data_IF_574708029096
#
_entry.id   IF_574708029096
#
_cell.length_a   1.000
_cell.length_b   1.000
_cell.length_c   1.000
_cell.angle_alpha   90.00
_cell.angle_beta   90.00
_cell.angle_gamma   90.00
#
_symmetry.space_group_name_H-M   'P 1'
#
loop_
_entity.id
_entity.type
_entity.pdbx_description
1 polymer ?
#
# COMPACT_ATOMS: atom_id res chain seq x y z
N UNK A 1 29.08 14.37 -8.54
CA UNK A 1 28.70 15.78 -7.69
C UNK A 1 29.26 16.24 -9.32
N UNK A 2 28.36 17.12 -10.17
CA UNK A 2 28.81 17.92 -11.43
C UNK A 2 29.07 18.91 -10.54
N UNK A 3 30.68 19.28 -11.03
CA UNK A 3 31.42 20.39 -10.56
C UNK A 3 31.09 22.18 -11.45
N UNK A 4 30.69 22.49 -10.98
CA UNK A 4 30.08 23.90 -11.94
C UNK A 4 31.15 24.87 -11.75
N UNK A 5 31.73 25.35 -12.81
CA UNK A 5 32.79 26.62 -12.94
C UNK A 5 32.05 28.03 -12.22
N UNK A 6 32.72 28.55 -11.59
CA UNK A 6 32.39 30.01 -11.38
C UNK A 6 32.71 30.77 -12.91
N UNK A 7 31.55 32.03 -13.23
CA UNK A 7 31.82 32.21 -14.39
C UNK A 7 32.43 34.27 -14.42
N UNK A 8 32.62 34.19 -12.32
CA UNK A 8 32.63 35.53 -11.93
C UNK A 8 33.33 35.04 -10.73
N UNK A 9 34.31 35.90 -9.83
CA UNK A 9 34.84 36.08 -8.95
C UNK A 9 35.15 37.03 -8.27
N UNK A 10 34.68 37.48 -7.48
CA UNK A 10 34.92 39.07 -7.05
C UNK A 10 35.53 39.02 -5.33
N UNK A 11 36.55 38.00 -5.23
CA UNK A 11 36.94 38.09 -4.23
C UNK A 11 35.84 37.51 -2.74
N UNK A 12 34.54 38.36 -2.72
CA UNK A 12 33.45 37.11 -1.55
C UNK A 12 32.48 37.01 -2.30
N UNK A 13 32.22 37.40 -3.70
CA UNK A 13 31.11 36.73 -4.34
C UNK A 13 31.48 35.48 -5.69
N UNK A 14 30.36 34.81 -5.96
CA UNK A 14 30.36 33.98 -7.11
C UNK A 14 29.09 34.08 -7.89
N UNK A 15 29.38 33.87 -9.30
CA UNK A 15 28.01 33.85 -10.23
C UNK A 15 28.72 32.81 -10.97
N UNK A 16 27.61 31.52 -11.30
CA UNK A 16 27.26 30.55 -11.86
C UNK A 16 26.21 30.28 -12.86
N UNK A 17 25.94 30.02 -13.85
CA UNK A 17 24.87 29.72 -14.64
C UNK A 17 24.89 27.88 -14.66
N UNK A 18 23.63 27.34 -14.46
CA UNK A 18 23.79 25.64 -14.89
C UNK A 18 21.95 25.72 -15.43
N UNK A 19 21.77 24.37 -15.71
CA UNK A 19 20.03 24.23 -16.09
C UNK A 19 20.30 22.92 -15.22
N UNK A 20 19.00 22.80 -14.74
CA UNK A 20 18.48 21.81 -13.80
C UNK A 20 18.48 20.79 -14.97
N UNK A 21 19.00 19.77 -14.38
CA UNK A 21 18.56 18.29 -15.43
C UNK A 21 16.76 18.31 -15.57
N UNK A 22 16.85 17.95 -16.61
CA UNK A 22 14.87 17.42 -16.70
C UNK A 22 14.18 16.62 -16.19
N UNK A 23 15.13 15.73 -15.82
CA UNK A 23 15.08 14.05 -14.35
C UNK A 23 15.10 14.88 -13.52
N UNK A 24 15.37 16.02 -12.79
CA UNK A 24 15.62 16.06 -11.62
C UNK A 24 14.47 16.82 -10.94
N UNK A 25 14.01 16.77 -9.99
CA UNK A 25 13.22 16.95 -8.68
C UNK A 25 13.61 16.97 -7.25
N UNK A 26 13.27 17.65 -6.37
CA UNK A 26 13.84 17.89 -4.89
C UNK A 26 14.70 18.99 -4.76
N UNK A 27 15.83 19.02 -3.69
CA UNK A 27 16.49 19.16 -2.73
C UNK A 27 17.78 19.62 -3.56
N UNK A 28 17.97 20.40 -4.46
CA UNK A 28 19.65 20.93 -4.98
C UNK A 28 20.02 21.64 -4.50
N UNK A 29 21.32 21.00 -3.60
CA UNK A 29 21.85 21.75 -2.81
C UNK A 29 23.35 22.24 -3.29
N UNK A 30 24.12 23.43 -3.63
CA UNK A 30 24.95 23.94 -4.39
C UNK A 30 25.94 24.62 -3.05
N UNK A 31 26.92 24.10 -3.27
CA UNK A 31 28.10 24.27 -1.99
C UNK A 31 29.39 24.76 -2.69
N UNK A 32 29.31 26.21 -2.74
CA UNK A 32 30.31 26.91 -3.17
C UNK A 32 31.64 26.43 -2.89
N UNK A 33 32.92 26.38 -3.62
CA UNK A 33 34.16 26.23 -3.46
C UNK A 33 35.06 27.45 -4.32
N UNK A 34 36.18 27.75 -3.51
CA UNK A 34 37.29 28.43 -3.92
C UNK A 34 38.55 27.55 -3.43
N UNK A 35 39.78 27.67 -4.36
CA UNK A 35 40.68 27.22 -3.63
C UNK A 35 41.84 28.10 -4.23
N UNK A 36 42.80 28.94 -2.99
CA UNK A 36 43.68 29.52 -3.61
C UNK A 36 44.81 28.84 -2.70
N UNK A 37 45.46 27.86 -2.65
CA UNK A 37 46.10 27.12 -2.08
C UNK A 37 45.48 25.86 -0.48
N UNK A 38 44.73 26.60 -0.18
CA UNK A 38 43.61 25.97 0.46
C UNK A 38 42.07 25.74 0.22
N UNK A 39 41.49 24.86 0.25
CA UNK A 39 40.18 24.50 0.10
C UNK A 39 38.92 25.79 1.07
N UNK A 40 38.26 26.51 0.30
CA UNK A 40 37.54 27.59 1.50
C UNK A 40 35.92 27.34 0.96
N UNK A 41 35.42 26.69 1.75
CA UNK A 41 33.67 26.23 1.15
C UNK A 41 32.84 27.25 1.78
N UNK A 42 32.57 27.78 0.90
CA UNK A 42 30.76 29.17 1.37
C UNK A 42 29.75 28.49 2.07
N UNK A 43 29.03 28.97 2.56
CA UNK A 43 27.85 28.43 3.00
C UNK A 43 26.77 27.93 1.67
N UNK A 44 26.31 26.60 2.23
CA UNK A 44 25.36 26.17 0.67
C UNK A 44 24.06 26.82 0.83
N UNK A 45 23.17 26.49 -1.05
CA UNK A 45 22.57 27.47 -0.80
C UNK A 45 21.41 25.80 -1.32
N UNK A 46 20.31 25.57 -0.99
CA UNK A 46 18.85 24.63 -1.49
C UNK A 46 18.48 25.31 -2.70
N UNK A 47 17.95 24.84 -3.33
CA UNK A 47 17.28 25.17 -4.63
C UNK A 47 15.55 24.08 -4.33
N UNK A 48 14.74 24.67 -4.01
CA UNK A 48 13.79 23.57 -4.22
C UNK A 48 13.06 23.26 -5.24
N UNK A 49 13.97 22.27 -6.49
CA UNK A 49 13.01 22.26 -7.63
C UNK A 49 11.48 21.33 -7.63
N UNK A 50 10.75 21.64 -8.17
CA UNK A 50 9.45 21.44 -8.39
C UNK A 50 8.47 21.05 -9.59
N UNK A 51 8.24 20.14 -10.14
CA UNK A 51 7.92 19.83 -11.51
C UNK A 51 6.41 20.98 -11.83
N UNK A 52 6.43 21.61 -12.52
CA UNK A 52 5.33 22.23 -12.99
C UNK A 52 3.81 22.01 -13.29
N UNK A 53 3.53 20.71 -13.29
CA UNK A 53 2.66 19.75 -13.78
C UNK A 53 2.62 18.61 -12.94
N UNK A 54 1.65 18.04 -12.22
CA UNK A 54 1.50 16.76 -11.79
C UNK A 54 1.78 15.50 -12.97
N UNK A 55 2.59 14.69 -12.33
CA UNK A 55 2.65 12.93 -13.19
C UNK A 55 1.47 12.82 -14.05
N UNK A 56 2.21 11.70 -14.77
CA UNK A 56 0.82 10.94 -15.39
C UNK A 56 0.07 10.51 -14.16
N UNK A 57 1.69 9.43 -13.77
CA UNK A 57 1.73 8.27 -13.22
C UNK A 57 2.64 8.52 -11.87
N UNK A 58 1.99 7.90 -10.31
CA UNK A 58 2.55 7.96 -9.39
C UNK A 58 2.94 6.48 -8.82
N UNK A 59 4.28 5.96 -8.45
CA UNK A 59 4.81 4.71 -8.46
C UNK A 59 5.34 4.57 -7.45
N UNK A 60 4.87 4.35 -6.36
CA UNK A 60 5.67 4.09 -4.94
C UNK A 60 6.40 3.01 -5.25
N UNK A 61 7.83 2.93 -4.73
CA UNK A 61 8.73 1.96 -4.82
C UNK A 61 8.49 0.41 -4.28
N UNK A 62 8.02 0.49 -3.20
CA UNK A 62 7.59 -0.67 -2.20
C UNK A 62 6.46 0.00 -2.07
N UNK A 63 5.13 -1.04 -2.12
CA UNK A 63 3.65 -1.07 -2.03
C UNK A 63 3.32 -1.72 -0.07
N UNK A 64 4.15 -3.01 0.34
CA UNK A 64 3.71 -3.37 0.78
C UNK A 64 4.54 -3.74 2.11
N UNK A 65 4.48 -3.61 3.49
CA UNK A 65 4.98 -3.59 4.11
C UNK A 65 4.41 -4.60 5.68
N UNK A 66 5.04 -5.46 6.04
CA UNK A 66 4.77 -6.32 6.78
C UNK A 66 5.89 -6.36 8.00
N UNK A 67 5.32 -5.91 9.87
CA UNK A 67 5.96 -5.78 10.45
C UNK A 67 5.53 -6.43 11.86
N UNK A 68 6.61 -6.91 12.54
CA UNK A 68 5.95 -7.26 13.98
C UNK A 68 6.22 -6.60 15.04
N UNK A 69 6.08 -6.50 16.10
CA UNK A 69 6.04 -5.74 17.33
C UNK A 69 7.10 -6.79 18.31
N UNK A 70 7.82 -6.23 18.78
CA UNK A 70 8.39 -4.85 18.91
C UNK A 70 9.63 -4.90 17.80
N UNK A 71 9.38 -3.46 17.05
CA UNK A 71 10.14 -3.05 16.38
C UNK A 71 10.93 -1.69 15.96
N UNK A 72 12.34 -1.29 15.84
CA UNK A 72 12.94 0.19 15.74
C UNK A 72 12.94 0.28 14.06
N UNK A 73 12.33 -0.33 13.27
CA UNK A 73 12.12 -0.16 12.20
C UNK A 73 11.52 1.47 11.40
N UNK A 74 12.78 1.79 10.88
CA UNK A 74 11.78 2.97 10.15
C UNK A 74 12.36 2.95 8.86
N UNK A 75 11.02 3.49 7.70
CA UNK A 75 10.75 2.79 6.73
C UNK A 75 11.10 4.28 5.80
N UNK A 76 11.77 4.38 5.08
CA UNK A 76 11.55 5.36 4.16
C UNK A 76 10.84 5.35 2.92
N UNK A 77 9.94 5.99 2.87
CA UNK A 77 8.85 5.97 1.47
C UNK A 77 10.19 6.73 -0.04
N UNK A 78 9.58 5.86 -1.24
CA UNK A 78 10.19 6.51 -2.39
C UNK A 78 9.19 6.40 -3.39
N UNK A 79 9.05 7.07 -4.02
CA UNK A 79 8.08 8.03 -5.07
C UNK A 79 8.77 8.30 -6.34
N UNK A 80 8.08 7.82 -7.62
CA UNK A 80 8.80 7.77 -8.80
C UNK A 80 7.65 8.61 -9.55
N UNK A 81 7.71 9.63 -9.93
CA UNK A 81 6.77 9.93 -11.06
C UNK A 81 7.19 10.01 -12.54
N UNK A 82 6.09 9.60 -13.49
CA UNK A 82 5.97 9.16 -14.34
C UNK A 82 5.28 10.50 -15.41
N UNK A 83 6.18 11.06 -16.52
CA UNK A 83 5.37 12.58 -17.09
C UNK A 83 5.21 12.17 -18.48
N UNK A 84 4.05 13.19 -19.18
CA UNK A 84 3.89 13.04 -20.48
C UNK A 84 4.69 13.09 -21.30
N UNK A 85 5.70 13.90 -20.93
CA UNK A 85 7.05 14.28 -21.69
C UNK A 85 8.20 13.01 -22.11
N UNK A 86 7.39 11.69 -21.37
CA UNK A 86 8.33 10.41 -21.04
C UNK A 86 9.36 10.43 -19.78
N UNK A 87 9.82 11.54 -19.59
CA UNK A 87 10.82 11.78 -18.60
C UNK A 87 10.03 10.89 -16.78
N UNK A 88 10.69 10.36 -16.07
CA UNK A 88 10.86 10.10 -14.55
C UNK A 88 11.44 10.74 -13.86
N UNK A 89 10.99 10.71 -12.71
CA UNK A 89 11.85 11.66 -11.87
C UNK A 89 11.45 11.57 -10.40
N UNK A 90 12.39 11.57 -9.75
CA UNK A 90 12.50 11.19 -8.13
C UNK A 90 11.05 12.02 -7.47
N UNK A 91 10.28 11.60 -6.58
CA UNK A 91 9.42 12.37 -5.98
C UNK A 91 9.49 12.19 -4.75
N UNK A 92 10.39 11.82 -3.94
CA UNK A 92 10.05 11.31 -3.18
C UNK A 92 10.83 12.23 -1.94
N UNK A 93 10.98 13.46 -1.95
CA UNK A 93 11.16 14.51 -1.04
C UNK A 93 9.77 15.41 -0.78
N UNK A 94 9.56 15.60 -0.20
CA UNK A 94 8.29 17.07 -0.29
C UNK A 94 8.82 18.23 -0.61
N UNK A 95 10.07 18.65 -1.15
CA UNK A 95 10.63 19.54 -2.23
C UNK A 95 10.28 19.47 -3.50
N UNK A 96 10.09 18.01 -3.88
CA UNK A 96 8.70 17.53 -5.07
C UNK A 96 7.76 18.45 -5.31
N UNK A 97 7.25 18.65 -4.14
CA UNK A 97 5.39 18.98 -4.35
C UNK A 97 5.21 17.63 -3.42
N UNK A 98 5.42 16.68 -3.00
CA UNK A 98 5.14 15.35 -2.78
C UNK A 98 4.38 15.76 -1.09
N UNK A 99 3.48 15.31 -0.92
CA UNK A 99 2.57 15.37 0.29
C UNK A 99 2.32 13.52 0.93
N UNK A 100 2.97 12.96 1.84
CA UNK A 100 2.76 11.75 2.82
C UNK A 100 1.00 11.79 4.07
N UNK A 101 0.40 11.09 3.94
CA UNK A 101 -0.42 11.19 4.81
C UNK A 101 -0.78 9.54 5.14
N UNK A 102 -0.92 9.36 6.98
CA UNK A 102 -1.45 8.14 6.90
C UNK A 102 -2.73 7.64 7.86
N UNK A 103 -3.41 7.13 7.03
CA UNK A 103 -4.67 7.02 7.68
C UNK A 103 -4.72 6.35 9.10
N UNK A 104 -3.81 5.71 9.61
CA UNK A 104 -4.04 5.33 11.34
C UNK A 104 -2.02 5.86 12.06
N UNK A 105 -1.99 7.25 12.33
CA UNK A 105 -0.77 7.53 12.86
C UNK A 105 -0.96 6.76 14.20
N UNK A 106 -1.40 6.07 15.13
CA UNK A 106 -1.06 5.26 16.03
C UNK A 106 -0.83 3.95 15.53
N UNK A 107 -0.63 3.51 14.37
CA UNK A 107 -0.07 2.57 14.11
C UNK A 107 1.32 2.77 13.27
N UNK A 108 0.96 3.27 11.72
CA UNK A 108 2.58 3.86 11.83
C UNK A 108 2.06 5.56 11.42
N UNK A 109 3.08 5.98 11.76
CA UNK A 109 3.43 7.94 11.72
C UNK A 109 4.14 7.92 10.31
N UNK A 110 3.87 8.65 9.48
CA UNK A 110 5.06 9.46 8.70
C UNK A 110 5.09 11.25 8.77
N UNK A 111 6.51 11.22 8.67
CA UNK A 111 6.33 12.74 8.15
C UNK A 111 6.80 13.43 7.18
N UNK A 112 6.84 14.67 6.52
CA UNK A 112 6.68 15.52 5.56
C UNK A 112 8.04 14.71 4.27
N UNK A 113 9.03 13.95 4.79
CA UNK A 113 10.46 13.53 3.72
C UNK A 113 9.55 12.52 3.81
N UNK A 114 8.20 11.45 4.04
CA UNK A 114 8.27 9.87 3.62
C UNK A 114 8.95 9.10 4.78
N UNK A 115 9.47 9.80 5.96
CA UNK A 115 10.05 8.96 6.84
C UNK A 115 8.97 8.28 7.83
N UNK A 116 8.40 6.58 7.94
CA UNK A 116 7.98 6.43 8.60
C UNK A 116 8.18 5.64 9.64
N UNK A 117 7.62 6.10 11.08
CA UNK A 117 7.50 5.05 12.28
C UNK A 117 6.59 4.49 12.73
N UNK A 118 6.93 3.08 12.94
CA UNK A 118 6.10 2.19 13.07
C UNK A 118 6.04 2.23 14.97
N UNK A 119 4.77 2.69 15.08
CA UNK A 119 4.30 2.70 16.56
C UNK A 119 3.16 1.49 17.38
N UNK A 120 2.63 0.95 16.64
CA UNK A 120 1.21 0.12 17.14
C UNK A 120 0.98 -1.02 16.30
N UNK A 121 0.46 -2.31 16.94
CA UNK A 121 -0.06 -3.17 16.10
C UNK A 121 -1.44 -2.38 15.51
N UNK A 122 -1.63 -3.26 14.20
CA UNK A 122 -2.95 -2.47 13.69
C UNK A 122 -2.55 -2.72 11.83
N UNK A 123 -3.34 -1.89 11.05
CA UNK A 123 -3.26 -1.95 9.48
C UNK A 123 -3.04 -0.09 9.83
N UNK A 124 -2.16 0.37 8.58
CA UNK A 124 -2.28 1.70 8.17
C UNK A 124 -2.13 1.66 6.95
N UNK A 125 -2.01 2.57 6.09
CA UNK A 125 -1.92 3.04 4.87
C UNK A 125 -1.23 4.54 4.71
N UNK A 126 -0.14 4.42 4.29
CA UNK A 126 0.37 5.77 3.41
C UNK A 126 -0.14 6.12 2.17
N UNK A 127 -0.98 7.47 2.00
CA UNK A 127 -1.50 7.72 0.98
C UNK A 127 0.07 9.02 0.78
N UNK A 128 0.44 8.65 -0.71
CA UNK A 128 1.45 9.35 -1.72
C UNK A 128 0.89 10.30 -2.69
N UNK A 129 0.81 11.61 -2.27
CA UNK A 129 0.17 12.83 -3.58
C UNK A 129 1.15 13.77 -3.79
N UNK A 130 1.45 13.49 -5.19
CA UNK A 130 1.86 14.71 -5.91
C UNK A 130 0.69 15.24 -7.01
N UNK A 131 0.50 16.69 -6.39
CA UNK A 131 -0.50 16.98 -7.27
C UNK A 131 -1.73 16.95 -7.56
N UNK A 132 -2.05 16.06 -6.71
CA UNK A 132 -3.86 14.94 -6.73
C UNK A 132 -3.24 13.64 -7.68
N UNK A 133 -2.24 13.48 -8.11
CA UNK A 133 -2.24 11.95 -8.66
C UNK A 133 -1.74 11.16 -7.25
N UNK A 134 -2.35 10.10 -6.55
CA UNK A 134 -1.87 9.40 -6.04
C UNK A 134 -1.63 7.86 -6.35
N UNK A 135 -0.77 7.73 -5.00
CA UNK A 135 -0.42 6.34 -4.88
C UNK A 135 -0.22 5.88 -3.63
N UNK A 136 -0.55 4.83 -3.07
CA UNK A 136 -1.33 4.09 -1.96
C UNK A 136 0.12 3.02 -1.12
N UNK A 137 0.54 2.77 -0.20
CA UNK A 137 1.86 2.16 0.38
C UNK A 137 0.78 1.47 1.53
N UNK A 138 0.49 0.09 1.78
CA UNK A 138 -0.30 -0.99 3.06
C UNK A 138 1.03 -0.96 3.75
N UNK A 139 0.47 -0.97 5.21
CA UNK A 139 0.89 -1.51 6.79
C UNK A 139 0.12 -2.20 7.39
N UNK A 140 1.12 -3.33 7.44
CA UNK A 140 0.22 -4.57 7.96
C UNK A 140 1.26 -4.60 9.56
N UNK A 141 1.24 -4.35 10.39
CA UNK A 141 1.92 -4.51 11.80
C UNK A 141 1.56 -5.22 12.93
N UNK A 142 1.90 -6.44 13.37
CA UNK A 142 1.18 -7.58 13.99
C UNK A 142 2.04 -7.07 15.25
N UNK A 143 0.65 -7.64 16.33
CA UNK A 143 1.34 -7.20 17.86
C UNK A 143 2.10 -8.40 18.47
N UNK A 144 2.27 -9.18 17.80
CA UNK A 144 3.29 -10.59 18.57
C UNK A 144 1.93 -11.71 18.67
N UNK A 145 2.44 -12.30 19.86
CA UNK A 145 1.42 -13.55 19.87
C UNK A 145 0.51 -13.46 21.23
N UNK A 146 -0.69 -13.38 21.55
CA UNK A 146 -1.35 -13.75 20.30
C UNK A 146 -1.78 -12.83 19.19
N UNK A 147 -1.56 -13.29 17.90
CA UNK A 147 -2.33 -12.83 17.57
C UNK A 147 -3.59 -12.30 17.05
N UNK A 148 -4.26 -11.38 16.82
CA UNK A 148 -5.20 -11.04 16.80
C UNK A 148 -5.98 -10.42 15.42
N UNK A 149 -6.90 -11.54 14.82
CA UNK A 149 -7.39 -10.99 13.54
C UNK A 149 -8.29 -9.69 13.87
N UNK A 150 -8.18 -8.69 12.41
CA UNK A 150 -8.76 -7.61 12.58
C UNK A 150 -9.87 -7.62 11.39
N UNK A 151 -11.07 -7.31 12.10
CA UNK A 151 -12.79 -7.68 11.14
C UNK A 151 -12.66 -6.26 10.13
N UNK A 152 -12.81 -7.07 8.64
CA UNK A 152 -12.67 -5.65 7.90
C UNK A 152 -14.19 -5.68 7.53
N UNK A 153 -14.76 -6.49 7.66
CA UNK A 153 -16.66 -6.78 7.28
C UNK A 153 -17.02 -5.54 6.97
N UNK A 154 -16.83 -4.47 7.29
CA UNK A 154 -17.92 -2.99 7.20
C UNK A 154 -17.40 -2.62 6.25
N UNK A 155 -15.80 -2.42 5.72
CA UNK A 155 -15.06 -1.81 4.64
C UNK A 155 -15.28 -2.92 3.27
N UNK A 156 -16.05 -3.41 3.59
CA UNK A 156 -16.35 -4.56 2.00
C UNK A 156 -17.65 -4.50 1.77
N UNK A 157 -18.47 -5.03 0.81
CA UNK A 157 -19.00 -5.10 0.13
C UNK A 157 -19.50 -7.14 0.23
N UNK A 158 -19.93 -7.63 0.30
CA UNK A 158 -20.10 -8.97 0.34
C UNK A 158 -21.53 -9.72 0.20
N UNK A 159 -21.21 -10.17 -1.80
CA UNK A 159 -22.49 -10.48 -2.81
C UNK A 159 -22.77 -12.10 -2.76
N UNK A 160 -23.61 -12.58 -2.53
CA UNK A 160 -24.05 -14.36 -2.36
C UNK A 160 -24.37 -14.45 -4.05
N UNK A 161 -23.86 -15.17 -4.75
CA UNK A 161 -24.24 -15.79 -5.98
C UNK A 161 -25.35 -16.46 -5.51
N UNK A 162 -26.30 -17.46 -6.56
CA UNK A 162 -26.97 -18.15 -6.65
C UNK A 162 -26.35 -19.68 -6.34
N UNK A 163 -26.91 -20.53 -4.85
CA UNK A 163 -26.43 -21.98 -4.49
C UNK A 163 -27.08 -22.56 -6.00
N UNK A 164 -26.40 -23.67 -6.87
CA UNK A 164 -26.03 -24.11 -7.90
C UNK A 164 -26.12 -25.52 -7.22
N UNK A 165 -26.71 -26.36 -7.23
CA UNK A 165 -26.56 -27.94 -7.08
C UNK A 165 -25.91 -28.64 -8.09
N UNK A 166 -24.66 -29.12 -7.64
CA UNK A 166 -24.27 -29.93 -8.74
C UNK A 166 -24.59 -31.74 -8.25
N UNK A 167 -25.32 -32.03 -9.16
CA UNK A 167 -26.01 -33.37 -9.10
C UNK A 167 -24.96 -34.69 -9.37
N UNK A 168 -24.24 -34.90 -8.66
CA UNK A 168 -23.58 -36.14 -8.98
C UNK A 168 -24.14 -37.32 -8.65
N UNK A 169 -24.56 -38.69 -9.74
CA UNK A 169 -25.47 -39.57 -9.42
C UNK A 169 -24.75 -40.14 -8.26
N UNK A 170 -23.43 -40.06 -7.96
CA UNK A 170 -22.58 -41.36 -7.58
C UNK A 170 -22.04 -40.52 -5.72
N UNK A 171 -22.80 -39.27 -5.88
CA UNK A 171 -21.82 -38.15 -4.96
C UNK A 171 -23.14 -37.83 -3.76
N UNK A 172 -23.09 -37.91 -2.51
CA UNK A 172 -23.96 -37.10 -2.16
C UNK A 172 -23.95 -35.34 -2.80
N UNK A 173 -25.20 -34.52 -2.75
CA UNK A 173 -25.74 -33.42 -2.85
C UNK A 173 -24.73 -32.28 -2.31
N UNK A 174 -23.86 -32.02 -3.66
CA UNK A 174 -23.13 -31.18 -3.43
C UNK A 174 -23.73 -29.70 -3.57
N UNK A 175 -22.95 -28.11 -2.78
CA UNK A 175 -23.76 -27.25 -3.50
C UNK A 175 -22.70 -26.23 -3.50
N UNK A 176 -22.63 -25.45 -4.69
CA UNK A 176 -21.80 -24.88 -5.52
C UNK A 176 -22.00 -23.13 -5.16
N UNK A 177 -21.77 -21.91 -4.51
CA UNK A 177 -21.85 -20.61 -4.65
C UNK A 177 -20.50 -19.59 -4.20
N UNK A 178 -20.65 -18.86 -5.47
CA UNK A 178 -19.94 -18.03 -5.58
C UNK A 178 -20.06 -16.94 -4.49
N UNK A 179 -18.88 -16.29 -3.97
CA UNK A 179 -19.02 -15.39 -3.21
C UNK A 179 -18.09 -13.93 -3.74
N UNK A 180 -18.99 -12.91 -4.19
CA UNK A 180 -18.20 -11.12 -4.76
C UNK A 180 -17.22 -10.80 -2.85
N UNK A 181 -16.48 -10.60 -3.08
CA UNK A 181 -15.99 -9.50 -1.78
C UNK A 181 -15.58 -8.00 -2.46
N UNK A 182 -15.73 -6.71 -2.55
CA UNK A 182 -15.27 -6.01 -3.00
C UNK A 182 -15.43 -5.02 -1.96
N UNK A 183 -14.12 -4.22 -2.06
CA UNK A 183 -13.40 -3.27 -1.31
C UNK A 183 -14.14 -1.83 -1.38
N UNK A 184 -15.27 -1.42 -0.35
CA UNK A 184 -16.16 -0.38 -0.57
C UNK A 184 -15.28 1.08 -0.05
N UNK A 185 -14.08 0.83 0.26
CA UNK A 185 -13.10 2.13 0.85
C UNK A 185 -12.65 2.94 -0.15
N UNK A 186 -11.89 3.91 0.13
CA UNK A 186 -11.49 4.63 -0.39
C UNK A 186 -9.60 4.52 -0.77
N UNK A 187 -9.30 3.49 0.30
CA UNK A 187 -8.27 3.20 0.70
C UNK A 187 -7.94 1.58 0.14
N UNK A 188 -6.57 0.91 -0.36
CA UNK A 188 -6.55 -0.30 -0.54
C UNK A 188 -7.01 -1.00 1.16
N UNK A 189 -7.19 -2.30 0.96
CA UNK A 189 -7.29 -3.03 1.88
C UNK A 189 -6.26 -4.00 2.47
N UNK A 190 -5.36 -3.66 3.58
CA UNK A 190 -3.47 -4.63 3.54
C UNK A 190 -3.94 -6.30 3.62
N UNK A 191 -3.74 -7.27 2.44
CA UNK A 191 -3.54 -8.35 2.70
C UNK A 191 -2.79 -8.85 3.85
N UNK A 192 -2.99 -10.22 3.91
CA UNK A 192 -3.70 -11.21 3.48
C UNK A 192 -5.05 -11.18 4.03
N UNK A 193 -6.05 -11.06 2.95
CA UNK A 193 -7.67 -11.50 3.93
C UNK A 193 -8.23 -12.68 3.61
N UNK A 194 -9.17 -12.79 4.67
CA UNK A 194 -10.06 -14.23 4.58
C UNK A 194 -11.73 -14.19 4.29
N UNK A 195 -11.90 -14.77 3.72
CA UNK A 195 -13.30 -14.85 4.70
C UNK A 195 -13.81 -16.17 5.30
N UNK A 196 -14.53 -15.52 6.58
CA UNK A 196 -14.96 -16.51 7.51
C UNK A 196 -16.08 -16.78 7.28
N UNK A 197 -16.73 -18.02 7.11
CA UNK A 197 -18.52 -18.26 7.34
C UNK A 197 -18.98 -19.13 8.87
N UNK A 198 -19.78 -18.90 9.50
CA UNK A 198 -20.66 -19.07 10.47
C UNK A 198 -21.48 -19.18 10.49
N UNK A 199 -22.34 -20.03 11.55
CA UNK A 199 -23.49 -20.28 12.10
C UNK A 199 -23.88 -21.68 10.75
N UNK A 200 -23.44 -22.23 10.39
CA UNK A 200 -24.32 -23.17 9.26
C UNK A 200 -24.53 -24.23 9.93
N UNK A 201 -25.85 -24.53 9.60
CA UNK A 201 -26.84 -25.71 9.75
C UNK A 201 -25.77 -26.97 10.37
N UNK A 202 -26.46 -27.70 11.27
CA UNK A 202 -25.78 -29.34 11.60
C UNK A 202 -26.16 -30.12 9.89
N UNK A 203 -24.68 -30.94 9.81
CA UNK A 203 -25.02 -31.91 8.77
C UNK A 203 -24.69 -31.30 7.01
N UNK A 204 -24.61 -29.74 7.37
CA UNK A 204 -23.76 -28.99 6.09
C UNK A 204 -22.51 -28.94 6.64
N UNK A 205 -21.40 -29.71 6.16
CA UNK A 205 -20.23 -29.30 5.67
C UNK A 205 -19.37 -28.73 4.58
N UNK A 206 -18.36 -27.70 4.77
CA UNK A 206 -17.59 -27.22 3.93
C UNK A 206 -16.67 -27.94 3.18
N UNK A 207 -16.58 -27.86 1.98
CA UNK A 207 -15.36 -28.27 1.26
C UNK A 207 -14.29 -26.62 1.07
N UNK A 208 -12.99 -27.19 1.14
CA UNK A 208 -11.98 -26.27 1.09
C UNK A 208 -11.95 -25.37 2.67
N UNK A 209 -10.72 -24.78 2.60
CA UNK A 209 -10.55 -24.06 3.76
C UNK A 209 -9.91 -24.59 4.73
N UNK A 210 -9.78 -24.26 6.44
CA UNK A 210 -8.57 -24.84 7.30
C UNK A 210 -9.40 -26.39 8.04
N UNK A 211 -10.93 -26.30 6.92
CA UNK A 211 -11.80 -27.13 7.88
C UNK A 211 -12.68 -26.33 9.06
N UNK A 212 -12.43 -25.31 8.67
CA UNK A 212 -13.51 -24.11 9.85
C UNK A 212 -14.12 -23.48 9.33
N UNK A 213 -14.50 -23.53 7.84
CA UNK A 213 -15.09 -22.36 7.69
C UNK A 213 -14.25 -20.84 7.12
N UNK A 214 -13.23 -20.98 7.35
CA UNK A 214 -12.31 -20.03 7.06
C UNK A 214 -11.37 -20.71 5.38
N UNK A 215 -11.52 -19.20 4.72
CA UNK A 215 -10.71 -19.37 3.49
C UNK A 215 -9.95 -18.16 2.81
N UNK A 216 -8.85 -18.05 2.64
CA UNK A 216 -7.94 -17.72 2.33
C UNK A 216 -8.41 -16.75 1.04
N UNK A 217 -8.29 -15.21 0.69
CA UNK A 217 -9.25 -14.70 -0.67
C UNK A 217 -7.43 -14.52 -1.58
N UNK A 218 -7.85 -15.13 -2.98
CA UNK A 218 -6.35 -14.92 -3.78
C UNK A 218 -7.12 -13.23 -4.25
N UNK A 219 -6.17 -12.42 -3.41
CA UNK A 219 -5.88 -11.26 -4.21
C UNK A 219 -5.26 -10.98 -5.63
N UNK A 220 -6.37 -9.58 -6.04
CA UNK A 220 -5.80 -9.67 -7.53
C UNK A 220 -4.46 -8.47 -8.12
N UNK A 221 -4.00 -8.60 -8.68
CA UNK A 221 -2.64 -7.80 -8.76
C UNK A 221 -1.57 -8.22 -8.48
N UNK A 222 -0.71 -8.01 -7.67
CA UNK A 222 0.33 -8.12 -6.45
C UNK A 222 -0.22 -9.48 -5.25
N UNK A 223 -1.15 -9.64 -5.09
CA UNK A 223 -2.12 -10.84 -4.44
C UNK A 223 -1.45 -10.26 -2.86
N UNK A 224 -1.35 -8.94 -2.60
CA UNK A 224 -1.02 -8.43 -1.03
C UNK A 224 -1.80 -7.34 -0.58
N UNK A 225 -2.80 -6.29 -1.86
CA UNK A 225 -3.94 -5.88 -1.41
C UNK A 225 -5.42 -5.91 -1.91
N UNK A 226 -6.46 -5.56 -1.12
CA UNK A 226 -7.11 -5.07 -2.01
C UNK A 226 -7.54 -4.02 -2.31
N UNK A 227 -7.66 -3.42 -4.24
CA UNK A 227 -7.60 -1.71 -4.13
C UNK A 227 -8.99 -1.21 -4.26
N UNK A 228 -9.09 0.23 -3.65
CA UNK A 228 -9.88 0.61 -4.04
C UNK A 228 -11.23 -0.02 -4.69
N UNK A 229 -12.57 -0.19 -4.82
CA UNK A 229 -13.22 -0.70 -5.79
C UNK A 229 -13.16 -1.96 -6.16
N UNK A 230 -12.08 -2.55 -6.01
CA UNK A 230 -11.90 -3.81 -6.62
C UNK A 230 -12.11 -4.87 -6.26
N UNK A 231 -12.59 -5.89 -6.54
CA UNK A 231 -13.48 -7.07 -6.06
C UNK A 231 -12.68 -8.37 -6.22
N UNK A 232 -12.58 -9.75 -5.15
CA UNK A 232 -12.17 -10.67 -5.70
C UNK A 232 -13.50 -11.56 -5.09
N UNK A 233 -13.66 -12.55 -6.29
CA UNK A 233 -14.54 -13.99 -6.07
C UNK A 233 -13.86 -15.34 -5.32
N UNK A 234 -14.84 -15.99 -4.63
CA UNK A 234 -14.73 -17.37 -3.97
C UNK A 234 -15.40 -18.04 -3.93
N UNK A 235 -15.15 -19.07 -4.64
CA UNK A 235 -16.07 -20.31 -4.58
C UNK A 235 -16.37 -21.26 -3.02
N UNK A 236 -17.48 -21.58 -2.87
CA UNK A 236 -17.80 -21.75 -1.59
C UNK A 236 -18.64 -22.92 -1.89
N UNK A 237 -18.30 -24.17 -1.60
CA UNK A 237 -18.73 -25.42 -2.03
C UNK A 237 -19.53 -26.23 -0.39
N UNK A 238 -20.47 -26.67 -0.35
CA UNK A 238 -21.00 -26.99 0.57
C UNK A 238 -21.79 -28.49 0.13
N UNK A 239 -21.39 -29.51 1.24
CA UNK A 239 -22.02 -30.70 1.48
C UNK A 239 -23.57 -30.91 2.47
N UNK A 240 -24.17 -30.77 1.89
CA UNK A 240 -25.44 -30.69 2.44
C UNK A 240 -26.01 -32.52 2.51
N UNK A 241 -25.98 -32.90 3.82
CA UNK A 241 -26.16 -34.23 4.05
C UNK A 241 -27.26 -34.26 5.07
N UNK A 242 -28.01 -33.04 5.47
CA UNK A 242 -29.41 -32.80 5.86
C UNK A 242 -30.38 -32.21 5.36
N UNK A 243 -31.49 -31.58 5.60
CA UNK A 243 -32.74 -31.05 4.44
C UNK A 243 -32.85 -29.49 4.67
N UNK A 244 -31.83 -28.92 5.65
CA UNK A 244 -31.87 -27.09 6.23
C UNK A 244 -30.87 -26.76 4.72
N UNK A 245 -31.87 -25.32 4.56
CA UNK A 245 -31.35 -24.61 3.92
C UNK A 245 -30.11 -24.42 3.78
N UNK A 246 -28.99 -23.86 3.16
CA UNK A 246 -27.65 -23.91 3.47
C UNK A 246 -27.62 -21.57 3.83
N UNK A 247 -27.73 -21.63 4.94
CA UNK A 247 -27.77 -19.84 5.60
C UNK A 247 -26.46 -19.77 6.54
N UNK A 248 -25.12 -18.79 6.37
CA UNK A 248 -24.78 -18.42 6.79
C UNK A 248 -24.12 -16.70 7.08
N UNK A 249 -23.79 -16.58 7.97
CA UNK A 249 -22.94 -15.28 7.74
C UNK A 249 -21.56 -15.27 7.99
N UNK A 250 -21.60 -14.19 6.85
CA UNK A 250 -19.66 -14.33 6.64
C UNK A 250 -19.12 -12.76 6.98
N UNK A 251 -18.25 -13.33 7.13
CA UNK A 251 -17.43 -12.01 7.62
C UNK A 251 -16.08 -11.94 6.90
N UNK A 252 -15.10 -10.90 6.99
CA UNK A 252 -13.72 -10.54 6.18
C UNK A 252 -12.75 -10.05 6.99
N UNK A 253 -11.87 -10.74 7.22
CA UNK A 253 -10.90 -10.23 8.18
C UNK A 253 -9.31 -9.99 7.41
N UNK A 254 -8.57 -9.35 8.06
CA UNK A 254 -7.12 -9.66 7.82
C UNK A 254 -6.60 -10.21 8.90
N UNK A 255 -5.26 -11.02 8.65
CA UNK A 255 -4.36 -11.79 9.38
C UNK A 255 -3.85 -13.02 9.27
N UNK A 256 -3.56 -13.54 10.02
CA UNK A 256 -1.76 -14.56 9.46
C UNK A 256 -3.34 -16.16 9.84
N UNK A 257 -2.97 -16.75 8.83
CA UNK A 257 -3.64 -18.56 8.77
C UNK A 257 -3.49 -18.90 10.46
N UNK A 258 -4.18 -19.18 11.40
CA UNK A 258 -4.39 -19.66 12.35
C UNK A 258 -4.26 -21.40 12.32
#
# INVERSE_FOLDING_TARGET
METLRAKQFLGTRFSADFVIPEDYAGPLTLSPNAFAGDLVSGPEVTIKVRPRTPPKDLIASQRHYFSTLPTTDHVQMYAKGRYADGVERDLSSSAAGTIYASSNPAVVSVDREGSCTVIGSGLAVITIDNGGVRDFVTFAVDGGNPFQAIDLSDQVAIQRGSLQVESNPRVMRTHHQQVTIKNTTALPLPGPLFLEIFGLPERIITYGGNGRGRYQLTLPRDGLSLAPAESVAIDLDFLNQGKAPIEYTAKVYHGRVR
#
